data_IF_547926466893
#
_entry.id   IF_547926466893
#
_cell.length_a   1.000
_cell.length_b   1.000
_cell.length_c   1.000
_cell.angle_alpha   90.00
_cell.angle_beta   90.00
_cell.angle_gamma   90.00
#
_symmetry.space_group_name_H-M   'P 1'
#
loop_
_entity.id
_entity.type
_entity.pdbx_description
1 polymer ?
#
# COMPACT_ATOMS: atom_id res chain seq x y z
N UNK A 1 -20.83 -0.97 14.97
CA UNK A 1 -20.08 0.59 14.82
C UNK A 1 -18.82 -0.29 13.87
N UNK A 2 -18.93 0.16 12.38
CA UNK A 2 -18.07 -0.50 11.31
C UNK A 2 -16.58 0.57 11.65
N UNK A 3 -15.69 -0.56 11.69
CA UNK A 3 -14.22 0.15 11.87
C UNK A 3 -14.47 0.64 10.40
N UNK A 4 -14.11 2.33 10.46
CA UNK A 4 -13.87 3.23 9.48
C UNK A 4 -12.15 2.34 9.08
N UNK A 5 -12.24 1.73 7.93
CA UNK A 5 -10.87 1.25 6.91
C UNK A 5 -10.24 2.71 6.84
N UNK A 6 -8.86 3.00 7.96
CA UNK A 6 -8.16 4.22 7.14
C UNK A 6 -7.71 3.55 6.06
N UNK A 7 -8.26 4.01 4.97
CA UNK A 7 -7.94 4.19 3.43
C UNK A 7 -6.16 4.42 3.35
N UNK A 8 -5.26 3.58 3.19
CA UNK A 8 -4.32 4.03 2.72
C UNK A 8 -4.17 4.91 1.55
N UNK A 9 -3.56 6.29 1.68
CA UNK A 9 -3.38 6.53 0.63
C UNK A 9 -2.81 6.68 -0.23
N UNK A 10 -2.93 7.28 -1.70
CA UNK A 10 -2.31 6.27 -3.09
C UNK A 10 -0.86 7.18 -2.47
N UNK A 11 -0.40 8.54 -2.25
CA UNK A 11 0.61 8.96 -2.17
C UNK A 11 1.82 7.47 -0.74
N UNK A 12 1.01 7.26 -0.13
CA UNK A 12 1.88 6.13 1.12
C UNK A 12 2.33 4.88 0.12
N UNK A 13 0.89 4.54 -0.71
CA UNK A 13 1.04 3.33 -1.51
C UNK A 13 2.57 3.36 -2.48
N UNK A 14 2.37 4.34 -3.12
CA UNK A 14 3.30 4.63 -4.04
C UNK A 14 4.72 4.40 -3.00
N UNK A 15 4.87 5.27 -1.82
CA UNK A 15 5.99 5.45 -1.03
C UNK A 15 6.41 3.79 -0.86
N UNK A 16 5.66 3.23 -0.51
CA UNK A 16 5.80 1.77 -0.32
C UNK A 16 6.37 1.12 -1.51
N UNK A 17 6.26 1.38 -2.71
CA UNK A 17 6.71 0.22 -3.95
C UNK A 17 7.54 1.37 -4.35
N UNK A 18 8.32 2.92 -4.43
CA UNK A 18 9.94 3.60 -4.44
C UNK A 18 10.67 2.79 -3.27
N UNK A 19 10.45 2.75 -1.73
CA UNK A 19 11.06 2.10 -1.14
C UNK A 19 11.51 0.45 -1.27
N UNK A 20 10.27 -0.45 -1.92
CA UNK A 20 10.28 -1.54 -2.28
C UNK A 20 11.10 -2.33 -3.47
N UNK A 21 11.40 -1.00 -4.47
CA UNK A 21 12.32 -1.12 -5.39
C UNK A 21 13.83 -0.73 -4.92
N UNK A 22 13.79 -0.09 -4.46
CA UNK A 22 15.47 0.09 -3.30
C UNK A 22 15.80 -0.77 -2.67
N UNK A 23 14.82 -2.10 -2.51
CA UNK A 23 15.69 -3.08 -1.88
C UNK A 23 15.36 -3.19 -0.64
N UNK A 24 14.59 -2.31 0.42
CA UNK A 24 14.48 -2.13 1.63
C UNK A 24 13.66 -3.26 1.69
N UNK A 25 14.15 -3.70 2.89
CA UNK A 25 12.70 -4.87 4.03
C UNK A 25 11.66 -4.55 4.60
N UNK A 26 10.52 -5.09 4.25
CA UNK A 26 9.10 -4.85 4.79
C UNK A 26 9.49 -3.96 6.07
N UNK A 27 10.41 -4.49 6.77
CA UNK A 27 10.20 -4.33 8.33
C UNK A 27 10.86 -3.07 8.20
N UNK A 28 11.90 -2.51 7.64
CA UNK A 28 12.35 -1.56 7.46
C UNK A 28 11.27 -0.54 6.61
N UNK A 29 10.55 -0.50 5.57
CA UNK A 29 9.67 0.35 5.46
C UNK A 29 8.39 0.21 6.17
N UNK A 30 7.99 -0.13 6.94
CA UNK A 30 7.61 -0.39 7.98
C UNK A 30 7.30 0.68 9.00
N UNK A 31 8.76 0.73 9.73
CA UNK A 31 9.39 1.32 10.19
C UNK A 31 9.18 3.05 10.04
N UNK A 32 10.05 3.19 8.78
CA UNK A 32 9.90 4.52 8.05
C UNK A 32 8.32 4.99 7.94
N UNK A 33 7.49 4.45 7.19
CA UNK A 33 6.37 4.85 7.13
C UNK A 33 5.16 4.37 8.09
N UNK A 34 5.78 4.42 9.74
CA UNK A 34 4.91 3.57 10.98
C UNK A 34 3.71 2.84 10.42
N UNK A 35 3.91 2.25 9.46
CA UNK A 35 2.58 1.05 9.15
C UNK A 35 3.50 -0.37 9.72
N UNK A 36 1.91 -1.46 9.84
CA UNK A 36 2.30 -2.35 10.24
C UNK A 36 3.29 -2.98 8.81
N UNK A 37 4.08 -4.19 9.11
CA UNK A 37 5.11 -5.17 8.34
C UNK A 37 3.95 -5.92 7.48
N UNK A 38 2.46 -6.22 8.09
CA UNK A 38 1.27 -6.87 7.63
C UNK A 38 0.85 -5.88 6.41
N UNK A 39 0.16 -5.05 6.55
CA UNK A 39 0.34 -3.66 5.85
C UNK A 39 1.24 -3.74 4.52
N UNK A 40 2.51 -3.55 4.55
CA UNK A 40 3.25 -3.12 3.66
C UNK A 40 3.17 -4.74 2.66
N UNK A 41 3.55 -5.52 3.18
CA UNK A 41 3.41 -7.09 2.70
C UNK A 41 1.93 -7.27 1.78
N UNK A 42 1.26 -7.04 2.28
CA UNK A 42 -0.19 -6.68 1.74
C UNK A 42 -0.65 -6.13 0.60
N UNK A 43 0.38 -4.72 0.69
CA UNK A 43 0.42 -3.91 -0.51
C UNK A 43 1.32 -4.01 -1.77
N UNK A 44 2.36 -4.36 -1.26
CA UNK A 44 3.56 -5.22 -1.78
C UNK A 44 3.07 -6.47 -2.62
N UNK A 45 2.25 -6.86 -1.90
CA UNK A 45 1.53 -8.43 -2.84
C UNK A 45 0.72 -7.95 -3.77
N UNK A 46 -0.45 -6.73 -3.90
CA UNK A 46 -1.56 -6.30 -4.63
C UNK A 46 -0.35 -5.40 -5.67
N UNK A 47 0.56 -5.10 -5.43
CA UNK A 47 1.06 -4.15 -6.49
C UNK A 47 1.82 -5.54 -7.51
N UNK A 48 2.46 -6.37 -6.89
CA UNK A 48 2.90 -7.56 -7.78
C UNK A 48 1.63 -8.46 -8.69
N UNK A 49 0.75 -8.39 -8.26
CA UNK A 49 -0.83 -8.90 -8.19
C UNK A 49 -1.55 -7.93 -9.43
N UNK A 50 -1.21 -6.90 -9.29
CA UNK A 50 -2.42 -5.94 -10.29
C UNK A 50 -0.98 -5.35 -11.15
N UNK A 51 -0.03 -5.03 -10.81
CA UNK A 51 0.94 -4.09 -11.47
C UNK A 51 0.62 -2.84 -11.14
N UNK A 52 -0.37 -2.42 -10.14
CA UNK A 52 -0.65 -0.51 -10.34
C UNK A 52 -0.75 -0.54 -8.49
N UNK A 53 -0.61 0.79 -8.32
CA UNK A 53 -0.43 1.05 -7.05
C UNK A 53 -1.40 2.04 -6.44
N UNK A 54 -2.63 2.21 -7.97
CA UNK A 54 -3.63 2.98 -8.18
C UNK A 54 -4.88 2.65 -7.44
N UNK A 55 -5.74 3.35 -6.76
CA UNK A 55 -7.01 2.48 -5.95
C UNK A 55 -7.95 2.54 -7.52
N UNK A 56 -8.36 1.13 -8.03
CA UNK A 56 -9.37 1.33 -9.00
C UNK A 56 -10.27 2.15 -8.23
N UNK A 57 -10.83 2.82 -10.02
CA UNK A 57 -12.13 3.66 -9.71
C UNK A 57 -12.86 2.33 -9.60
N UNK A 58 -14.09 2.63 -8.32
CA UNK A 58 -15.05 2.12 -8.52
C UNK A 58 -15.79 2.06 -9.69
N UNK A 59 -16.22 0.83 -10.49
CA UNK A 59 -17.03 0.89 -11.89
C UNK A 59 -18.26 1.12 -11.20
N UNK A 60 -19.08 2.38 -11.84
CA UNK A 60 -20.37 2.77 -11.41
C UNK A 60 -20.22 4.22 -10.65
N UNK A 61 -19.63 5.21 -10.93
CA UNK A 61 -19.68 6.47 -11.28
C UNK A 61 -20.95 6.98 -12.29
N UNK A 62 -22.19 7.89 -12.68
CA UNK A 62 -22.95 8.09 -13.11
C UNK A 62 -22.34 9.15 -14.14
#
# INVERSE_FOLDING_TARGET
>A
MAPKTKEISLDMRKHITELHKERKSFREIGKILKLSFTTVGYIVKKYLEIGSVENKPRPGGP
#
